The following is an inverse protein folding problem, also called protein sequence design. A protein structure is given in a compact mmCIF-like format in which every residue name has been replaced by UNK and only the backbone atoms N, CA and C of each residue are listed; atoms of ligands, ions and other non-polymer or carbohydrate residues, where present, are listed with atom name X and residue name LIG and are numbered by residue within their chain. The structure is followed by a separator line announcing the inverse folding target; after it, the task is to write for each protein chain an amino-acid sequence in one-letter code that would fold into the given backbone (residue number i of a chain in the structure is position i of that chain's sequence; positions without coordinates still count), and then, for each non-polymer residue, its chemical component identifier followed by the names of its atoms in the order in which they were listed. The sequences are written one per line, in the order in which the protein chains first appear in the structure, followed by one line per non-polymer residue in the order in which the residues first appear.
data_IF_420931086815
#
_entry.id   IF_420931086815
#
_cell.length_a   1.000
_cell.length_b   1.000
_cell.length_c   1.000
_cell.angle_alpha   90.00
_cell.angle_beta   90.00
_cell.angle_gamma   90.00
#
_symmetry.space_group_name_H-M   'P 1'
#
loop_
_entity.id
_entity.type
_entity.pdbx_description
1 polymer ?
#
# COMPACT_ATOMS: atom_id res chain seq x y z
N UNK A 1 -56.58 6.06 49.62
CA UNK A 1 -56.39 7.22 49.72
C UNK A 1 -55.64 7.81 48.45
N UNK A 2 -55.24 8.96 48.14
CA UNK A 2 -54.57 9.30 46.41
C UNK A 2 -53.63 9.11 46.10
N UNK A 3 -53.08 8.43 45.33
CA UNK A 3 -51.49 8.47 44.24
C UNK A 3 -51.77 9.49 43.56
N UNK A 4 -51.79 10.49 43.79
CA UNK A 4 -51.69 11.51 42.76
C UNK A 4 -50.59 12.36 42.69
N UNK A 5 -48.98 12.57 41.72
CA UNK A 5 -48.70 13.71 41.37
C UNK A 5 -47.91 13.16 40.49
N UNK A 6 -48.73 12.68 38.64
CA UNK A 6 -48.35 12.76 38.00
C UNK A 6 -47.48 14.13 37.14
N UNK A 7 -46.31 14.10 37.82
CA UNK A 7 -45.33 14.91 37.28
C UNK A 7 -45.17 15.06 35.41
N UNK A 8 -46.07 16.08 34.91
CA UNK A 8 -46.33 16.37 33.52
C UNK A 8 -45.14 16.79 33.04
N UNK A 9 -44.57 15.48 31.80
CA UNK A 9 -43.54 15.28 31.46
C UNK A 9 -43.04 16.60 30.87
N UNK A 10 -41.77 17.74 30.79
CA UNK A 10 -41.31 18.87 30.24
C UNK A 10 -41.20 18.10 28.93
N UNK A 11 -42.22 18.90 28.15
CA UNK A 11 -41.44 18.93 26.56
C UNK A 11 -40.66 20.35 26.02
N UNK A 12 -39.76 19.84 25.11
CA UNK A 12 -39.00 21.04 24.10
C UNK A 12 -39.18 21.05 22.78
N UNK A 13 -39.79 22.39 22.22
CA UNK A 13 -39.85 22.68 21.24
C UNK A 13 -38.63 22.37 20.09
N UNK A 14 -38.88 22.02 18.71
CA UNK A 14 -38.08 21.59 17.85
C UNK A 14 -36.88 22.82 18.08
N UNK A 15 -37.23 23.74 18.33
CA UNK A 15 -36.05 24.79 18.45
C UNK A 15 -35.01 25.21 19.55
N UNK A 16 -35.88 24.81 20.56
CA UNK A 16 -34.77 24.27 22.03
C UNK A 16 -34.20 22.82 21.67
N UNK A 17 -35.03 22.27 21.17
CA UNK A 17 -34.14 20.83 21.28
C UNK A 17 -32.97 21.20 20.17
N UNK A 18 -32.89 22.13 19.19
CA UNK A 18 -32.34 22.56 17.76
C UNK A 18 -30.86 22.84 18.74
N UNK A 19 -31.13 24.31 20.05
CA UNK A 19 -30.16 24.72 20.65
C UNK A 19 -29.24 23.77 21.30
N UNK A 20 -29.90 22.99 22.59
CA UNK A 20 -29.48 22.23 23.54
C UNK A 20 -28.97 21.05 22.66
N UNK A 21 -29.25 20.97 21.72
CA UNK A 21 -28.62 19.29 20.91
C UNK A 21 -27.51 19.92 19.63
N UNK A 22 -27.26 21.01 19.73
CA UNK A 22 -26.11 21.54 19.03
C UNK A 22 -26.21 21.09 17.39
N UNK A 23 -27.94 20.77 16.99
CA UNK A 23 -27.97 20.51 15.84
C UNK A 23 -28.58 21.30 15.14
N UNK A 24 -29.06 21.48 13.79
CA UNK A 24 -29.99 22.53 13.07
C UNK A 24 -31.65 21.55 13.62
N UNK A 25 -32.28 22.22 13.16
CA UNK A 25 -33.67 22.01 12.76
C UNK A 25 -34.39 21.35 11.40
N UNK A 26 -33.71 21.41 10.85
CA UNK A 26 -33.10 20.94 9.34
C UNK A 26 -32.96 19.17 9.55
N UNK A 27 -31.82 19.23 10.48
CA UNK A 27 -31.48 18.08 11.15
C UNK A 27 -31.91 16.93 11.77
N UNK A 28 -33.14 17.91 12.57
CA UNK A 28 -34.01 17.55 13.42
C UNK A 28 -35.41 17.02 12.66
N UNK A 29 -35.37 17.73 11.64
CA UNK A 29 -36.49 16.96 10.63
C UNK A 29 -35.99 15.68 9.82
N UNK A 30 -34.97 16.17 9.23
CA UNK A 30 -34.28 15.03 9.31
C UNK A 30 -34.47 13.47 9.59
N UNK A 31 -34.12 13.30 10.62
CA UNK A 31 -34.04 12.27 11.86
C UNK A 31 -34.99 11.84 12.04
N UNK A 32 -35.92 12.77 11.97
CA UNK A 32 -37.55 12.05 12.40
C UNK A 32 -38.32 11.23 11.30
N UNK A 33 -37.87 11.96 9.33
CA UNK A 33 -38.01 11.47 8.23
C UNK A 33 -37.14 10.29 8.60
N UNK A 34 -36.28 9.89 9.12
CA UNK A 34 -35.60 8.57 9.31
C UNK A 34 -35.85 7.54 10.76
N UNK A 35 -37.30 8.07 11.30
CA UNK A 35 -37.37 7.73 12.08
C UNK A 35 -36.40 7.21 13.63
N UNK A 36 -35.51 8.06 13.58
CA UNK A 36 -34.69 8.04 14.60
C UNK A 36 -34.83 9.35 15.69
N UNK A 37 -35.47 9.74 15.61
CA UNK A 37 -36.11 10.77 16.50
C UNK A 37 -37.56 11.63 16.05
N UNK A 38 -38.12 10.97 16.42
CA UNK A 38 -40.19 11.44 16.57
C UNK A 38 -40.33 12.13 17.15
N UNK A 39 -40.90 12.94 17.21
CA UNK A 39 -41.35 14.03 17.97
C UNK A 39 -42.63 12.89 19.36
N UNK A 40 -42.43 13.19 20.31
CA UNK A 40 -43.75 12.66 21.00
C UNK A 40 -45.23 13.52 20.97
N UNK A 41 -44.93 14.36 21.01
CA UNK A 41 -46.35 14.92 20.15
C UNK A 41 -46.30 16.30 18.90
N UNK A 42 -46.67 16.51 18.01
CA UNK A 42 -47.49 17.62 17.37
C UNK A 42 -48.77 17.55 17.16
N UNK A 43 -48.86 19.49 17.60
CA UNK A 43 -49.71 20.14 17.86
C UNK A 43 -50.71 20.53 16.85
N UNK A 44 -51.85 21.22 16.88
CA UNK A 44 -52.81 21.25 15.54
C UNK A 44 -52.06 22.18 15.08
N UNK A 45 -51.04 23.20 15.04
CA UNK A 45 -50.38 24.37 14.58
C UNK A 45 -49.11 23.76 13.76
N UNK A 46 -49.07 22.04 13.64
CA UNK A 46 -48.02 21.49 13.35
C UNK A 46 -46.54 21.63 13.90
N UNK A 47 -46.07 22.23 15.05
CA UNK A 47 -45.38 22.56 15.38
C UNK A 47 -44.74 20.95 16.62
N UNK A 48 -43.63 20.84 16.49
CA UNK A 48 -43.35 19.22 17.00
C UNK A 48 -42.40 19.62 18.27
N UNK A 49 -42.84 18.60 19.27
CA UNK A 49 -42.19 18.87 20.92
C UNK A 49 -41.21 17.52 21.20
N UNK A 50 -40.56 17.35 21.69
CA UNK A 50 -39.63 16.16 22.09
C UNK A 50 -39.46 15.97 23.70
N UNK A 51 -40.02 15.22 24.34
CA UNK A 51 -39.40 15.12 25.68
C UNK A 51 -38.25 14.43 25.93
N UNK A 52 -37.54 14.79 26.85
CA UNK A 52 -36.33 14.70 27.40
C UNK A 52 -35.66 13.12 27.18
N UNK A 53 -36.53 12.09 27.04
CA UNK A 53 -36.35 10.96 26.83
C UNK A 53 -36.06 10.35 25.21
N UNK A 54 -37.05 11.36 24.48
CA UNK A 54 -36.37 11.49 22.96
C UNK A 54 -35.13 11.81 22.61
N UNK A 55 -34.80 13.17 23.51
CA UNK A 55 -33.92 14.19 23.37
C UNK A 55 -32.49 13.26 23.57
N UNK A 56 -32.59 12.18 24.76
CA UNK A 56 -31.58 11.43 24.88
C UNK A 56 -30.82 10.52 23.66
N UNK A 57 -31.94 10.20 22.60
CA UNK A 57 -31.21 9.51 21.50
C UNK A 57 -30.62 10.57 20.83
N UNK A 58 -30.42 11.54 21.00
CA UNK A 58 -29.01 12.99 20.23
C UNK A 58 -27.83 12.64 20.70
N UNK A 59 -27.44 12.15 21.38
CA UNK A 59 -25.53 12.10 21.75
C UNK A 59 -25.40 10.82 21.60
N UNK A 60 -26.30 9.52 21.48
CA UNK A 60 -26.06 8.20 20.59
C UNK A 60 -26.07 8.35 19.91
N UNK A 61 -26.92 9.16 18.75
CA UNK A 61 -27.05 8.87 17.86
C UNK A 61 -25.60 9.64 17.14
N UNK A 62 -25.21 10.82 17.28
CA UNK A 62 -23.76 11.81 17.34
C UNK A 62 -22.75 10.66 17.48
N UNK A 63 -22.64 10.16 18.41
CA UNK A 63 -21.84 8.91 18.67
C UNK A 63 -21.39 7.82 17.71
N UNK A 64 -22.36 7.43 17.36
CA UNK A 64 -22.70 6.05 16.31
C UNK A 64 -22.15 6.67 14.99
N UNK A 65 -22.53 8.12 14.98
CA UNK A 65 -21.94 8.92 13.55
C UNK A 65 -20.71 8.99 14.05
N UNK A 66 -19.96 8.91 14.45
CA UNK A 66 -18.15 9.19 14.93
C UNK A 66 -17.93 8.00 14.76
N UNK A 67 -18.55 6.73 15.31
CA UNK A 67 -17.67 5.23 14.59
C UNK A 67 -18.11 5.08 13.33
N UNK A 68 -18.69 5.91 12.51
CA UNK A 68 -18.32 5.55 10.72
C UNK A 68 -19.60 5.03 10.46
N UNK A 69 -20.97 4.85 11.53
CA UNK A 69 -22.42 4.61 10.81
C UNK A 69 -22.94 5.20 9.97
N UNK A 70 -24.30 4.78 9.36
CA UNK A 70 -24.73 5.71 8.45
C UNK A 70 -26.06 6.11 8.84
N UNK A 71 -26.59 7.33 8.97
CA UNK A 71 -28.30 7.70 9.90
C UNK A 71 -29.14 6.07 9.39
N UNK A 72 -28.68 5.94 8.34
CA UNK A 72 -29.71 4.22 7.78
C UNK A 72 -29.61 3.53 8.78
N UNK A 73 -28.36 2.78 9.00
CA UNK A 73 -27.98 2.14 9.98
C UNK A 73 -28.42 2.36 11.39
N UNK A 74 -28.29 3.47 11.75
CA UNK A 74 -27.93 3.99 13.15
C UNK A 74 -29.84 3.50 13.57
N UNK A 75 -30.55 3.68 12.80
CA UNK A 75 -32.22 3.51 12.97
C UNK A 75 -32.39 2.36 13.10
N UNK A 76 -32.38 0.87 12.34
CA UNK A 76 -32.67 -0.05 12.70
C UNK A 76 -31.83 -0.59 14.19
N UNK A 77 -30.91 -0.22 14.17
CA UNK A 77 -29.86 -0.19 15.50
C UNK A 77 -30.39 -0.48 17.01
N UNK A 78 -30.75 1.10 16.70
CA UNK A 78 -31.80 1.35 18.04
C UNK A 78 -32.59 1.39 18.46
N UNK A 79 -33.30 0.44 17.50
CA UNK A 79 -34.91 -0.03 17.19
C UNK A 79 -34.56 -1.45 17.82
N UNK A 80 -33.96 -1.83 17.51
CA UNK A 80 -33.24 -3.76 17.47
C UNK A 80 -33.71 -4.28 18.78
N UNK A 81 -34.36 -5.31 19.45
CA UNK A 81 -34.99 -5.63 20.17
C UNK A 81 -33.86 -6.98 20.21
N UNK A 82 -33.11 -7.06 19.46
CA UNK A 82 -32.51 -8.29 19.54
C UNK A 82 -30.74 -7.83 19.57
N UNK A 83 -30.31 -7.83 20.60
CA UNK A 83 -28.74 -7.68 20.67
C UNK A 83 -27.53 -8.17 19.83
N UNK A 84 -27.99 -9.40 19.26
CA UNK A 84 -27.08 -10.33 18.39
C UNK A 84 -27.03 -9.34 17.00
N UNK A 85 -28.45 -8.43 16.48
CA UNK A 85 -28.19 -7.85 15.73
C UNK A 85 -27.59 -6.40 15.27
N UNK A 86 -27.57 -5.78 16.72
CA UNK A 86 -26.59 -4.76 17.65
C UNK A 86 -24.69 -5.38 16.87
N UNK A 87 -24.95 -6.24 17.44
CA UNK A 87 -23.43 -7.26 17.90
C UNK A 87 -22.94 -7.26 15.71
N UNK A 88 -23.60 -7.86 15.48
CA UNK A 88 -23.56 -8.00 14.08
C UNK A 88 -23.07 -6.86 13.43
N UNK A 89 -23.97 -5.58 13.61
CA UNK A 89 -23.42 -4.29 12.93
C UNK A 89 -22.09 -3.58 13.66
N UNK A 90 -21.94 -4.03 14.37
CA UNK A 90 -20.60 -3.37 14.93
C UNK A 90 -19.43 -4.17 14.42
N UNK A 91 -19.41 -5.70 14.60
CA UNK A 91 -18.60 -7.03 14.12
C UNK A 91 -18.67 -6.32 12.51
N UNK A 92 -19.40 -6.14 11.83
CA UNK A 92 -19.13 -5.64 10.49
C UNK A 92 -18.45 -4.33 10.05
N UNK A 93 -18.64 -3.37 10.90
CA UNK A 93 -17.70 -2.09 11.07
C UNK A 93 -16.23 -2.54 11.45
N UNK A 94 -15.89 -2.91 12.89
CA UNK A 94 -14.90 -3.70 12.93
C UNK A 94 -14.42 -4.01 11.71
N UNK A 95 -14.82 -4.90 10.95
CA UNK A 95 -14.18 -5.87 10.03
C UNK A 95 -13.67 -4.95 8.74
N UNK A 96 -14.96 -3.68 8.81
CA UNK A 96 -14.30 -2.95 7.52
C UNK A 96 -13.04 -1.98 7.99
N UNK A 97 -12.72 -1.26 9.25
CA UNK A 97 -11.76 -1.04 9.72
C UNK A 97 -10.71 -1.74 10.08
N UNK A 98 -10.51 -3.12 10.17
CA UNK A 98 -9.48 -3.69 10.07
C UNK A 98 -8.99 -4.07 8.78
N UNK A 99 -10.29 -3.88 7.89
CA UNK A 99 -9.37 -4.03 6.52
C UNK A 99 -8.97 -2.67 6.15
N UNK A 100 -9.10 -1.41 6.74
CA UNK A 100 -8.64 -0.26 6.25
C UNK A 100 -7.58 0.19 6.77
N UNK A 101 -7.32 -0.37 8.38
CA UNK A 101 -5.91 -0.55 8.58
C UNK A 101 -4.76 -1.41 8.36
N UNK A 102 -5.18 -2.56 7.80
CA UNK A 102 -4.25 -3.43 6.85
C UNK A 102 -3.72 -2.54 5.95
N UNK A 103 -4.94 -1.33 4.80
CA UNK A 103 -4.70 -1.30 3.69
C UNK A 103 -3.46 -0.03 4.00
N UNK A 104 -4.03 0.86 5.13
CA UNK A 104 -3.21 1.86 5.60
C UNK A 104 -1.46 1.60 5.70
N UNK A 105 -1.69 0.00 6.02
CA UNK A 105 -0.29 -0.49 6.91
C UNK A 105 0.60 -0.79 5.91
N UNK A 106 -0.16 -1.45 4.57
CA UNK A 106 0.38 -1.55 2.90
C UNK A 106 1.12 -0.53 2.66
N UNK A 107 0.24 0.90 2.84
CA UNK A 107 0.53 1.77 1.71
C UNK A 107 2.18 2.69 2.98
N UNK A 108 2.13 2.84 4.04
CA UNK A 108 2.81 3.01 4.77
C UNK A 108 3.90 2.34 4.63
N UNK A 109 4.24 1.27 4.75
CA UNK A 109 5.41 0.27 4.02
C UNK A 109 5.97 0.16 3.21
N UNK A 110 4.88 0.88 1.81
CA UNK A 110 5.47 1.12 0.36
C UNK A 110 6.35 2.44 0.42
N UNK A 111 5.63 3.78 1.01
CA UNK A 111 6.48 4.66 1.36
C UNK A 111 7.69 4.57 1.85
N UNK A 112 7.31 3.70 3.23
CA UNK A 112 9.01 3.70 3.92
C UNK A 112 9.65 3.01 3.27
N UNK A 113 9.75 1.62 2.56
CA UNK A 113 10.74 1.35 1.07
C UNK A 113 11.37 2.55 0.13
N UNK A 114 10.12 2.70 -0.37
CA UNK A 114 10.42 4.07 -1.78
C UNK A 114 11.18 5.30 -0.75
N UNK A 115 11.22 5.82 0.25
CA UNK A 115 11.41 6.41 1.21
C UNK A 115 13.36 5.95 1.21
N UNK A 116 13.81 4.76 1.91
CA UNK A 116 14.95 4.34 1.75
C UNK A 116 15.99 4.23 0.78
N UNK A 117 14.81 3.72 -0.44
CA UNK A 117 15.83 3.58 -1.83
C UNK A 117 15.82 4.84 -2.23
N UNK A 118 15.51 6.12 -2.10
CA UNK A 118 15.77 7.22 -2.43
C UNK A 118 16.58 8.23 -1.36
N UNK A 119 16.84 7.37 -0.21
CA UNK A 119 17.63 7.94 0.31
C UNK A 119 18.90 7.07 0.39
N UNK A 120 18.92 5.85 -0.31
CA UNK A 120 20.03 5.38 -0.63
C UNK A 120 20.40 5.67 -1.94
N UNK A 121 19.73 5.70 -2.94
CA UNK A 121 20.11 6.65 -3.91
C UNK A 121 20.75 8.37 -3.84
N UNK A 122 20.75 9.14 -2.88
CA UNK A 122 21.34 10.49 -2.47
C UNK A 122 22.66 10.21 -1.82
N UNK A 123 23.02 8.99 -0.92
CA UNK A 123 23.99 8.50 -0.80
C UNK A 123 25.23 8.19 -2.15
N UNK A 124 24.44 7.64 -2.54
CA UNK A 124 25.25 7.01 -3.70
C UNK A 124 25.29 8.01 -4.87
N UNK A 125 25.00 9.56 -5.22
CA UNK A 125 24.93 10.42 -5.74
C UNK A 125 25.53 11.37 -4.89
N UNK A 126 25.96 11.14 -4.33
CA UNK A 126 26.48 12.53 -3.16
C UNK A 126 28.34 12.10 -3.14
N UNK A 127 28.70 10.18 -2.70
CA UNK A 127 29.70 9.94 -3.27
C UNK A 127 30.36 9.45 -4.43
N UNK A 128 29.06 9.25 -5.53
CA UNK A 128 29.49 9.27 -6.60
C UNK A 128 30.57 7.97 -6.82
N UNK A 129 30.71 7.15 -6.07
CA UNK A 129 31.50 5.42 -5.92
C UNK A 129 31.28 4.85 -7.17
N UNK A 130 31.40 4.48 -8.03
CA UNK A 130 31.40 3.30 -9.28
C UNK A 130 32.09 2.10 -9.19
N UNK A 131 33.03 1.76 -8.03
CA UNK A 131 33.95 0.99 -8.17
C UNK A 131 33.05 -0.22 -7.48
N UNK A 132 33.82 -1.66 -7.94
CA UNK A 132 32.63 -2.71 -7.59
C UNK A 132 33.40 -3.50 -6.21
N UNK A 133 32.45 -3.99 -5.77
CA UNK A 133 32.64 -4.44 -4.29
C UNK A 133 32.11 -5.73 -4.20
N UNK A 134 32.51 -6.68 -2.84
CA UNK A 134 31.71 -7.72 -2.98
C UNK A 134 31.32 -8.09 -1.63
N UNK A 135 29.60 -8.04 -1.24
CA UNK A 135 28.92 -8.10 -0.48
C UNK A 135 28.21 -9.30 -0.21
N UNK A 136 27.54 -9.87 0.65
CA UNK A 136 27.12 -10.77 0.82
C UNK A 136 25.91 -10.20 0.73
N UNK A 137 24.69 -11.49 0.14
CA UNK A 137 23.49 -11.03 -0.28
C UNK A 137 22.27 -12.16 0.48
N UNK A 138 21.59 -11.54 1.09
CA UNK A 138 20.62 -12.41 1.83
C UNK A 138 19.82 -13.31 0.51
N UNK A 139 19.10 -14.32 1.32
CA UNK A 139 17.95 -15.27 0.58
C UNK A 139 16.88 -14.45 0.80
N UNK A 140 15.84 -14.25 -0.28
CA UNK A 140 14.25 -13.01 -0.65
C UNK A 140 13.80 -14.10 -1.40
N UNK A 141 12.41 -14.15 -1.18
CA UNK A 141 10.95 -14.62 -2.34
C UNK A 141 10.63 -13.07 -2.29
N UNK A 142 10.52 -13.54 -4.07
CA UNK A 142 10.12 -11.97 -4.53
C UNK A 142 9.09 -12.81 -5.74
N UNK A 143 7.81 -12.11 -6.14
CA UNK A 143 6.72 -11.92 -6.71
C UNK A 143 7.86 -11.87 -8.49
N UNK A 144 7.56 -12.93 -9.06
CA UNK A 144 8.41 -12.91 -10.45
C UNK A 144 7.76 -13.18 -11.29
N UNK A 145 8.01 -12.64 -12.53
CA UNK A 145 7.71 -12.81 -13.88
C UNK A 145 8.32 -13.12 -15.46
N UNK A 146 8.06 -14.20 -15.79
CA UNK A 146 9.16 -14.32 -17.13
C UNK A 146 8.40 -13.28 -18.04
N UNK A 147 9.43 -12.83 -18.80
CA UNK A 147 8.91 -11.38 -19.90
C UNK A 147 10.08 -11.26 -21.18
N UNK A 148 10.18 -10.94 -22.01
CA UNK A 148 10.86 -10.50 -23.37
C UNK A 148 11.37 -9.42 -23.30
N UNK A 149 12.56 -9.03 -23.21
CA UNK A 149 13.65 -7.53 -23.03
C UNK A 149 14.02 -7.77 -24.39
N UNK A 150 13.79 -6.20 -24.98
CA UNK A 150 14.02 -5.50 -26.35
C UNK A 150 14.77 -4.70 -26.07
N UNK A 151 15.66 -4.00 -24.82
CA UNK A 151 16.30 -3.45 -24.80
C UNK A 151 16.23 -1.88 -24.42
N UNK A 152 14.75 -1.73 -23.91
CA UNK A 152 13.65 -0.79 -23.33
C UNK A 152 13.40 -0.73 -21.86
N UNK A 153 14.39 -0.17 -21.69
CA UNK A 153 14.39 -0.23 -19.66
C UNK A 153 13.19 0.25 -18.93
N UNK A 154 12.35 1.39 -19.96
CA UNK A 154 11.48 2.37 -19.64
C UNK A 154 10.83 0.83 -19.44
N UNK A 155 10.29 1.10 -20.75
CA UNK A 155 8.97 -0.57 -20.82
C UNK A 155 8.87 -1.78 -19.72
N UNK A 156 10.58 -2.10 -19.30
CA UNK A 156 10.83 -3.28 -18.81
C UNK A 156 10.28 -2.94 -17.25
N UNK A 157 11.10 -1.38 -16.62
CA UNK A 157 10.71 -1.36 -14.99
C UNK A 157 9.12 -0.69 -15.08
N UNK A 158 8.77 -0.28 -16.41
CA UNK A 158 6.94 0.80 -15.74
C UNK A 158 6.42 -0.33 -16.50
N UNK A 159 5.95 -2.00 -16.51
CA UNK A 159 5.70 -2.80 -16.96
C UNK A 159 4.14 -3.07 -16.88
N UNK A 160 3.41 -2.23 -17.90
CA UNK A 160 2.03 -3.04 -17.74
C UNK A 160 1.67 -4.41 -17.66
N UNK A 161 2.25 -5.11 -18.32
CA UNK A 161 1.66 -6.50 -17.73
C UNK A 161 2.19 -7.05 -16.24
N UNK A 162 3.26 -6.53 -16.42
CA UNK A 162 3.94 -6.92 -15.04
C UNK A 162 2.87 -6.68 -13.83
N UNK A 163 2.12 -5.25 -14.13
CA UNK A 163 1.55 -4.66 -13.32
C UNK A 163 0.05 -5.52 -13.05
N UNK A 164 -0.54 -5.99 -14.12
CA UNK A 164 -1.55 -6.69 -14.39
C UNK A 164 -1.29 -7.51 -13.87
N UNK A 165 -0.38 -8.65 -13.78
CA UNK A 165 0.36 -9.82 -13.40
C UNK A 165 0.04 -9.99 -11.86
N UNK A 166 0.45 -8.92 -10.94
CA UNK A 166 0.24 -8.70 -9.95
C UNK A 166 -1.28 -8.54 -8.97
N UNK A 167 -1.72 -7.26 -9.85
CA UNK A 167 -3.18 -7.30 -9.74
C UNK A 167 -3.67 -8.71 -9.30
N UNK A 168 -3.75 -9.44 -10.61
CA UNK A 168 -4.13 -10.84 -10.85
C UNK A 168 -3.76 -11.62 -9.72
N UNK A 169 -2.68 -11.74 -9.20
CA UNK A 169 -2.21 -12.78 -8.24
C UNK A 169 -2.83 -11.98 -6.57
N UNK A 170 -3.50 -10.85 -6.62
CA UNK A 170 -4.04 -10.37 -5.51
C UNK A 170 -2.96 -9.66 -4.25
N UNK A 171 -2.31 -9.39 -5.09
CA UNK A 171 -0.68 -8.78 -4.48
C UNK A 171 -0.40 -7.08 -4.55
N UNK A 172 0.30 -6.85 -3.49
CA UNK A 172 0.56 -5.22 -3.42
C UNK A 172 2.00 -5.19 -3.51
N UNK A 173 3.43 -4.77 -5.07
CA UNK A 173 4.40 -5.13 -5.07
C UNK A 173 5.11 -3.41 -4.03
N UNK A 174 6.34 -3.56 -3.55
CA UNK A 174 7.18 -2.63 -2.61
C UNK A 174 8.52 -3.17 -3.76
N UNK A 175 9.37 -1.54 -2.74
CA UNK A 175 10.69 -1.89 -3.24
C UNK A 175 11.19 -1.88 -4.36
N UNK A 176 12.79 -1.94 -4.64
CA UNK A 176 13.37 -1.11 -6.34
C UNK A 176 12.54 -2.66 -7.37
N UNK A 177 12.24 -2.10 -8.37
CA UNK A 177 12.05 -3.14 -9.76
C UNK A 177 13.57 -4.02 -9.56
N UNK A 178 13.64 -5.39 -10.03
CA UNK A 178 14.70 -6.03 -10.45
C UNK A 178 13.92 -6.58 -11.72
N UNK A 179 15.48 -6.38 -12.67
CA UNK A 179 15.39 -6.88 -13.96
C UNK A 179 16.47 -7.86 -13.83
N UNK A 180 16.07 -9.55 -13.52
CA UNK A 180 17.41 -10.39 -13.99
C UNK A 180 17.22 -11.24 -14.97
N UNK A 181 18.90 -11.12 -15.77
CA UNK A 181 18.93 -11.97 -16.69
C UNK A 181 19.65 -13.27 -16.72
N UNK A 182 19.76 -14.22 -17.35
CA UNK A 182 20.35 -15.52 -17.11
C UNK A 182 21.96 -15.38 -16.52
N UNK A 183 22.93 -14.56 -17.39
CA UNK A 183 24.11 -14.09 -17.35
C UNK A 183 24.21 -12.88 -17.59
N UNK A 184 25.50 -12.76 -16.66
CA UNK A 184 26.46 -11.34 -17.55
C UNK A 184 26.32 -11.16 -18.69
N UNK A 185 26.93 -12.14 -19.31
CA UNK A 185 26.93 -11.24 -20.91
C UNK A 185 25.69 -11.36 -22.08
N UNK A 186 24.83 -12.19 -21.27
CA UNK A 186 23.23 -11.69 -21.85
C UNK A 186 22.98 -10.42 -21.43
N UNK A 187 23.08 -10.11 -20.10
CA UNK A 187 22.41 -8.35 -19.75
C UNK A 187 23.43 -7.73 -20.31
N UNK A 188 25.08 -7.80 -20.44
CA UNK A 188 25.78 -6.72 -21.83
C UNK A 188 25.17 -6.92 -22.65
N UNK A 189 24.64 -8.12 -23.53
CA UNK A 189 24.84 -7.96 -24.93
C UNK A 189 23.44 -7.50 -25.28
N UNK A 190 22.41 -7.48 -24.38
CA UNK A 190 21.02 -7.02 -24.57
C UNK A 190 21.15 -5.45 -24.28
N UNK A 191 21.76 -5.23 -23.33
CA UNK A 191 22.25 -3.77 -23.04
C UNK A 191 22.87 -3.01 -24.50
N UNK A 192 24.30 -3.44 -24.86
CA UNK A 192 25.28 -2.66 -25.75
C UNK A 192 24.47 -3.16 -27.11
N UNK A 193 23.61 -3.67 -27.75
CA UNK A 193 23.28 -4.36 -29.18
C UNK A 193 21.84 -4.45 -29.09
N UNK A 194 21.00 -4.37 -27.94
CA UNK A 194 19.40 -4.33 -28.34
C UNK A 194 19.19 -5.99 -28.34
N UNK A 195 19.76 -6.97 -28.27
CA UNK A 195 19.58 -8.52 -28.07
C UNK A 195 18.14 -8.33 -27.63
N UNK A 196 17.63 -8.92 -28.27
CA UNK A 196 16.37 -9.35 -27.30
C UNK A 196 16.48 -10.51 -26.50
N UNK A 197 16.21 -10.85 -24.95
CA UNK A 197 16.30 -11.94 -24.45
C UNK A 197 14.88 -11.98 -23.29
N UNK A 198 14.85 -13.99 -22.86
CA UNK A 198 13.98 -13.69 -22.01
C UNK A 198 14.95 -13.11 -20.58
N UNK A 199 14.03 -12.34 -19.32
CA UNK A 199 14.71 -11.91 -18.64
C UNK A 199 13.36 -12.54 -17.47
N UNK A 200 13.28 -12.29 -16.35
CA UNK A 200 12.99 -11.87 -15.07
C UNK A 200 12.43 -10.90 -14.10
N UNK A 201 11.23 -10.16 -14.59
CA UNK A 201 11.06 -9.05 -13.93
C UNK A 201 10.64 -9.37 -11.99
N UNK A 202 11.30 -9.08 -11.23
CA UNK A 202 11.04 -9.43 -10.06
C UNK A 202 11.34 -7.86 -8.90
N UNK A 203 9.37 -8.21 -8.63
CA UNK A 203 10.01 -7.43 -6.91
C UNK A 203 9.34 -8.08 -5.45
N UNK A 204 9.27 -7.06 -4.68
CA UNK A 204 9.08 -7.43 -3.06
C UNK A 204 7.52 -7.59 -3.00
N UNK A 205 7.05 -8.99 -2.91
CA UNK A 205 5.62 -8.55 -2.62
C UNK A 205 5.09 -8.55 -0.50
N UNK A 206 3.83 -7.83 -0.89
CA UNK A 206 3.52 -7.63 1.02
C UNK A 206 2.87 -8.60 1.04
N UNK A 207 2.28 -9.71 0.35
CA UNK A 207 1.59 -10.38 0.82
C UNK A 207 2.02 -12.00 0.24
N UNK A 208 1.88 -12.86 0.83
CA UNK A 208 2.16 -14.23 0.61
C UNK A 208 2.02 -14.65 -0.97
N UNK A 209 3.22 -15.00 -1.48
CA UNK A 209 3.24 -15.52 -3.12
C UNK A 209 2.55 -16.71 -3.68
N UNK A 210 1.80 -17.30 -4.43
CA UNK A 210 2.30 -18.24 -5.16
C UNK A 210 3.10 -19.23 -5.10
N UNK A 211 3.50 -20.46 -4.78
CA UNK A 211 5.18 -21.33 -5.12
C UNK A 211 5.69 -20.87 -6.81
N UNK A 212 4.25 -21.25 -7.76
CA UNK A 212 4.24 -21.01 -9.05
C UNK A 212 4.77 -19.38 -9.42
N UNK A 213 4.59 -18.67 -8.65
CA UNK A 213 4.62 -17.22 -9.02
C UNK A 213 6.67 -16.56 -7.68
N UNK A 214 6.80 -17.52 -7.26
CA UNK A 214 8.06 -17.16 -6.69
C UNK A 214 8.80 -17.32 -7.02
N UNK A 215 10.06 -16.32 -7.33
CA UNK A 215 11.35 -16.09 -7.54
C UNK A 215 12.36 -16.39 -6.14
N UNK A 216 13.09 -17.19 -5.85
CA UNK A 216 14.07 -17.32 -5.10
C UNK A 216 15.29 -16.41 -5.11
N UNK A 217 15.72 -15.67 -4.23
CA UNK A 217 17.22 -14.94 -4.26
C UNK A 217 17.65 -15.72 -3.43
N UNK A 218 18.93 -16.96 -4.12
CA UNK A 218 19.54 -17.42 -3.14
C UNK A 218 20.81 -16.78 -2.48
N UNK A 219 20.74 -16.79 -0.88
CA UNK A 219 21.93 -16.51 -0.03
C UNK A 219 23.46 -16.92 -0.39
N UNK A 220 24.38 -15.53 -0.88
CA UNK A 220 25.62 -16.01 -1.59
C UNK A 220 26.20 -14.21 -1.26
N UNK A 221 27.65 -14.64 -2.39
CA UNK A 221 28.45 -13.37 -1.94
C UNK A 221 28.26 -13.25 -3.50
N UNK A 222 28.30 -12.13 -3.41
CA UNK A 222 28.01 -11.11 -5.39
C UNK A 222 28.78 -10.25 -5.15
N UNK A 223 29.49 -9.94 -6.33
CA UNK A 223 30.04 -8.62 -6.90
C UNK A 223 29.00 -7.60 -6.99
N UNK A 224 28.92 -6.41 -6.85
CA UNK A 224 27.98 -5.18 -6.66
C UNK A 224 29.20 -4.33 -7.22
N UNK A 225 28.09 -3.32 -8.38
CA UNK A 225 28.43 -2.19 -9.09
C UNK A 225 27.42 -1.30 -8.76
N UNK A 226 27.34 0.24 -8.33
CA UNK A 226 26.16 1.29 -8.60
C UNK A 226 26.51 1.36 -10.08
N UNK A 227 25.36 1.98 -10.91
CA UNK A 227 25.33 2.58 -12.08
C UNK A 227 24.84 3.84 -11.97
N UNK A 228 25.55 5.18 -12.23
CA UNK A 228 25.12 6.43 -11.80
C UNK A 228 24.69 6.92 -13.62
N UNK A 229 23.45 7.59 -13.50
CA UNK A 229 23.30 8.29 -14.96
C UNK A 229 22.46 7.10 -15.87
N UNK A 230 22.34 7.83 -17.01
CA UNK A 230 21.27 7.19 -18.13
C UNK A 230 21.55 5.46 -18.18
N UNK A 231 20.80 4.68 -18.24
CA UNK A 231 20.71 3.20 -18.21
C UNK A 231 21.17 2.93 -19.68
N UNK A 232 20.96 3.69 -20.69
CA UNK A 232 22.12 3.23 -21.81
C UNK A 232 23.75 3.20 -21.48
N UNK A 233 24.41 3.61 -20.84
CA UNK A 233 25.14 3.27 -20.20
C UNK A 233 25.77 1.83 -19.15
N UNK A 234 24.95 1.32 -19.44
CA UNK A 234 25.14 0.14 -18.28
C UNK A 234 26.23 -0.47 -18.82
N UNK A 235 26.78 -0.76 -20.06
CA UNK A 235 28.31 -1.09 -20.29
C UNK A 235 29.49 -0.67 -20.11
N UNK A 236 29.17 0.48 -19.54
CA UNK A 236 30.13 1.01 -18.60
C UNK A 236 30.71 0.34 -17.21
N UNK A 237 29.71 -0.22 -16.48
CA UNK A 237 29.16 -0.61 -15.21
C UNK A 237 29.46 -2.79 -15.57
N UNK A 238 28.93 -3.22 -16.28
CA UNK A 238 29.54 -4.72 -16.61
C UNK A 238 30.75 -4.76 -16.92
N UNK A 239 31.50 -3.88 -17.77
CA UNK A 239 32.99 -3.72 -18.08
C UNK A 239 33.96 -3.63 -16.83
N UNK A 240 33.27 -2.55 -16.20
CA UNK A 240 33.92 -2.75 -14.52
C UNK A 240 33.86 -3.78 -13.86
N UNK A 241 33.09 -4.60 -14.01
CA UNK A 241 32.45 -5.91 -12.90
C UNK A 241 33.32 -7.53 -13.83
N UNK A 242 33.33 -7.57 -14.84
CA UNK A 242 34.33 -8.43 -15.97
C UNK A 242 35.59 -7.87 -15.22
N UNK A 243 35.77 -6.66 -15.66
CA UNK A 243 37.48 -6.54 -15.37
C UNK A 243 38.21 -6.58 -14.11
N UNK A 244 37.03 -6.09 -12.92
CA UNK A 244 37.43 -6.72 -11.53
C UNK A 244 37.46 -8.08 -11.39
N UNK A 245 36.68 -9.02 -11.94
CA UNK A 245 36.41 -10.23 -11.15
C UNK A 245 37.66 -11.08 -12.21
N UNK A 246 37.92 -10.53 -13.00
CA UNK A 246 39.10 -11.46 -13.95
C UNK A 246 40.39 -10.63 -13.18
N UNK A 247 40.73 -9.25 -12.42
CA UNK A 247 41.69 -9.08 -11.74
C UNK A 247 41.60 -9.96 -10.66
N UNK A 248 40.80 -10.17 -9.51
CA UNK A 248 40.95 -10.25 -8.23
C UNK A 248 40.17 -12.13 -8.07
N UNK A 249 40.48 -13.14 -9.65
CA UNK A 249 40.77 -14.13 -9.03
C UNK A 249 39.21 -14.55 -9.32
N UNK A 250 37.85 -13.86 -9.29
CA UNK A 250 36.38 -14.54 -8.84
C UNK A 250 35.85 -14.95 -9.87
N UNK A 251 34.84 -15.64 -10.07
CA UNK A 251 34.37 -16.62 -10.81
C UNK A 251 33.41 -16.85 -10.59
N UNK A 252 32.62 -15.99 -11.60
CA UNK A 252 30.98 -15.20 -11.95
C UNK A 252 30.45 -16.43 -11.94
N UNK A 253 29.27 -16.47 -11.30
CA UNK A 253 27.70 -17.41 -11.77
C UNK A 253 26.88 -16.83 -12.34
N UNK A 254 25.94 -17.86 -12.76
CA UNK A 254 24.57 -17.36 -13.70
C UNK A 254 23.79 -16.29 -12.83
N UNK A 255 23.14 -15.96 -13.49
CA UNK A 255 22.15 -14.64 -12.98
C UNK A 255 22.85 -13.20 -13.23
N UNK A 256 22.15 -12.39 -13.59
CA UNK A 256 22.50 -10.93 -13.81
C UNK A 256 21.38 -9.60 -13.15
N UNK A 257 21.12 -9.69 -11.67
CA UNK A 257 20.35 -8.98 -11.14
C UNK A 257 20.62 -7.38 -11.02
N UNK A 258 19.91 -6.44 -12.06
CA UNK A 258 19.86 -5.08 -12.33
C UNK A 258 18.91 -4.50 -10.92
N UNK A 259 19.30 -4.06 -9.88
CA UNK A 259 18.24 -3.61 -8.90
C UNK A 259 17.77 -2.09 -9.11
N UNK A 260 17.02 -1.47 -9.71
CA UNK A 260 17.40 0.34 -9.96
C UNK A 260 16.62 0.76 -8.76
N UNK A 261 17.27 1.41 -8.09
CA UNK A 261 16.66 1.87 -6.73
C UNK A 261 16.20 3.64 -6.79
N UNK A 262 16.99 4.42 -8.49
CA UNK A 262 16.03 5.41 -8.86
C UNK A 262 16.06 5.05 -10.48
N UNK A 263 14.62 5.40 -10.91
CA UNK A 263 14.02 5.04 -11.98
C UNK A 263 12.86 5.91 -12.24
N UNK A 264 12.24 5.15 -13.39
CA UNK A 264 10.98 6.17 -13.96
C UNK A 264 10.09 6.27 -12.71
N UNK A 265 9.91 5.27 -12.25
CA UNK A 265 9.06 5.74 -10.70
C UNK A 265 9.10 6.89 -9.50
N UNK A 266 10.53 7.00 -9.97
CA UNK A 266 10.60 7.74 -8.96
C UNK A 266 11.50 9.44 -9.57
N UNK A 267 12.12 9.64 -10.70
CA UNK A 267 12.41 10.61 -11.28
C UNK A 267 12.21 10.44 -12.73
N UNK A 268 12.17 11.62 -13.65
CA UNK A 268 12.15 11.75 -14.93
C UNK A 268 13.47 12.48 -15.74
N UNK A 269 14.19 13.03 -14.56
CA UNK A 269 15.83 13.35 -14.84
C UNK A 269 16.67 11.94 -14.80
N UNK A 270 17.39 11.19 -15.95
CA UNK A 270 18.15 10.83 -16.29
C UNK A 270 19.56 10.87 -15.24
N UNK A 271 19.99 11.66 -15.26
CA UNK A 271 20.81 12.12 -14.36
C UNK A 271 21.22 11.58 -12.81
N UNK A 272 19.62 11.16 -12.00
CA UNK A 272 19.53 10.93 -11.11
C UNK A 272 18.97 9.81 -11.20
N UNK A 273 19.19 8.85 -12.11
CA UNK A 273 18.98 7.51 -12.28
C UNK A 273 20.13 6.76 -11.56
N UNK A 274 19.59 5.71 -10.19
CA UNK A 274 20.45 4.97 -9.78
C UNK A 274 20.03 3.67 -10.04
N UNK A 275 21.15 2.61 -10.12
CA UNK A 275 20.92 1.15 -10.19
C UNK A 275 22.49 0.37 -9.81
N UNK A 276 21.64 -0.67 -9.50
CA UNK A 276 22.62 -1.62 -8.74
C UNK A 276 23.07 -2.98 -9.48
N UNK A 277 24.15 -3.30 -10.09
CA UNK A 277 24.25 -4.45 -11.01
C UNK A 277 24.85 -5.61 -9.68
N UNK A 278 24.15 -6.44 -9.79
CA UNK A 278 24.82 -7.74 -8.32
C UNK A 278 24.71 -8.98 -9.76
N UNK A 279 26.02 -9.72 -9.54
CA UNK A 279 26.20 -10.96 -10.09
C UNK A 279 26.85 -12.08 -9.18
N UNK A 280 26.23 -12.61 -8.89
CA UNK A 280 26.26 -13.94 -8.15
C UNK A 280 28.50 -14.91 -8.00
N UNK A 281 28.71 -15.04 -7.37
CA UNK A 281 30.08 -15.62 -7.27
C UNK A 281 30.38 -17.05 -6.75
N UNK A 282 31.03 -17.76 -7.41
CA UNK A 282 31.44 -19.18 -6.96
C UNK A 282 32.15 -18.85 -5.73
N UNK A 283 31.68 -19.40 -4.51
CA UNK A 283 32.75 -19.02 -3.02
C UNK A 283 33.25 -21.25 -2.72
N UNK A 284 33.87 -20.91 -2.14
CA UNK A 284 34.27 -22.54 -2.06
C UNK A 284 33.24 -23.69 -0.95
N UNK A 285 32.22 -22.98 -0.20
CA UNK A 285 31.30 -23.56 -0.16
C UNK A 285 29.68 -23.67 -0.36
N UNK A 286 29.90 -23.50 -2.11
CA UNK A 286 28.53 -23.36 -2.81
C UNK A 286 29.31 -24.56 -4.51
#
# INVERSE_FOLDING_TARGET
MSRDTTKKEKLYQIGEVSRMGGISQRTLRHYNKLKLLEPDLVDDNNYRYYSLQTMLKLPVIRYLRMLGFSLKEIAPMLRSKNLNQVMRSFEKRLDTYDQEARRLAEQREVLDDWNRLVSEANFVLSVRSVSVGVKYVNSADLIGMPSRFNGNYAEAIVSLDFAAFVEKCDNVITGPVIIRFNSLSQARDASCNAVPCDVQLLQKAMRPIDPENTYHIHSGMYLSVYHIGSFNKFYESYNRIIAFAKRAGYCLQDGCYMRFVTDYWTTYDPNLFVAEILVPIKTDEN
#
